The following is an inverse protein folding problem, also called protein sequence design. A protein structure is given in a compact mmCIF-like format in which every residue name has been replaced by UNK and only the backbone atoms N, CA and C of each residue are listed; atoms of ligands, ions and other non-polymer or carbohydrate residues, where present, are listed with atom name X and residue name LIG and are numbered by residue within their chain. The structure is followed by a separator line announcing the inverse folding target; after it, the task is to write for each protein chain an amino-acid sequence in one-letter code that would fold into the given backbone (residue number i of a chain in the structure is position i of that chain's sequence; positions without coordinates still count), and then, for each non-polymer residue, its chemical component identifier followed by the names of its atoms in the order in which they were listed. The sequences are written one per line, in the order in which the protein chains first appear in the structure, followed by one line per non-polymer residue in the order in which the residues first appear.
data_IF_616982466752
#
_entry.id   IF_616982466752
#
_cell.length_a   1.000
_cell.length_b   1.000
_cell.length_c   1.000
_cell.angle_alpha   90.00
_cell.angle_beta   90.00
_cell.angle_gamma   90.00
#
_symmetry.space_group_name_H-M   'P 1'
#
loop_
_entity.id
_entity.type
_entity.pdbx_description
1 polymer ?
#
# COMPACT_ATOMS: atom_id res chain seq x y z
N UNK A 1 6.23 10.90 -5.83
CA UNK A 1 6.22 12.06 -4.72
C UNK A 1 5.36 11.04 -3.30
N UNK A 2 3.86 10.84 -3.41
CA UNK A 2 3.53 10.09 -2.58
C UNK A 2 3.81 9.28 -1.81
N UNK A 3 4.74 7.75 -2.00
CA UNK A 3 5.64 7.15 -1.19
C UNK A 3 6.74 7.38 -0.28
N UNK A 4 7.16 8.51 -0.78
CA UNK A 4 8.73 9.31 -0.46
C UNK A 4 7.55 9.90 0.65
N UNK A 5 6.54 10.73 0.40
CA UNK A 5 5.81 11.19 1.94
C UNK A 5 5.69 10.47 2.54
N UNK A 6 5.27 9.01 2.16
CA UNK A 6 4.68 8.53 3.82
C UNK A 6 6.18 7.57 4.30
N UNK A 7 6.82 7.68 3.86
CA UNK A 7 8.92 6.90 4.29
C UNK A 7 9.26 8.25 4.87
N UNK A 8 8.66 9.49 4.69
CA UNK A 8 9.12 10.75 5.38
C UNK A 8 8.07 10.49 6.51
N UNK A 9 7.30 10.45 6.95
CA UNK A 9 5.77 10.47 7.66
C UNK A 9 6.02 9.50 8.94
N UNK A 10 6.74 8.25 8.23
CA UNK A 10 7.25 6.87 8.98
C UNK A 10 8.84 7.54 9.70
N UNK A 11 9.62 8.21 9.61
CA UNK A 11 10.74 8.36 10.17
C UNK A 11 10.55 10.01 11.39
N UNK A 12 9.18 10.81 11.01
CA UNK A 12 8.80 11.81 12.10
C UNK A 12 8.00 10.95 13.34
N UNK A 13 8.51 11.17 13.89
CA UNK A 13 7.84 10.10 15.43
C UNK A 13 6.51 10.42 15.70
N UNK A 14 5.60 10.90 14.53
CA UNK A 14 4.38 10.76 14.39
C UNK A 14 3.61 9.41 14.08
N UNK A 15 4.28 8.58 13.17
CA UNK A 15 3.45 7.06 13.09
C UNK A 15 3.15 5.93 14.14
N UNK A 16 2.51 6.82 14.82
CA UNK A 16 1.16 6.05 15.62
C UNK A 16 -0.14 6.06 15.28
N UNK A 17 -0.58 7.38 14.25
CA UNK A 17 -1.64 7.52 13.75
C UNK A 17 -1.60 6.95 11.98
N UNK A 18 -1.56 5.71 11.78
CA UNK A 18 -1.60 4.81 10.84
C UNK A 18 -0.98 3.14 10.94
N UNK A 19 -1.22 2.49 11.84
CA UNK A 19 -1.07 1.10 11.70
C UNK A 19 -1.86 0.21 10.81
N UNK A 20 -1.03 0.13 9.87
CA UNK A 20 -1.27 -0.43 8.50
C UNK A 20 -2.37 -1.57 8.88
N UNK A 21 -3.34 -0.69 8.11
CA UNK A 21 -4.62 -2.19 7.95
C UNK A 21 -4.76 -3.82 7.67
N UNK A 22 -2.92 -4.12 7.42
CA UNK A 22 -3.03 -5.22 7.39
C UNK A 22 -2.61 -5.62 8.69
N UNK A 23 -2.48 -5.20 10.09
CA UNK A 23 -2.06 -5.42 11.32
C UNK A 23 -3.68 -5.98 11.27
N UNK A 24 -4.35 -5.12 11.34
CA UNK A 24 -6.66 -5.46 12.12
C UNK A 24 -6.45 -7.06 10.68
N UNK A 25 -5.86 -6.95 9.54
CA UNK A 25 -6.64 -7.79 8.74
C UNK A 25 -5.56 -8.85 9.33
N UNK A 26 -4.70 -9.12 9.84
CA UNK A 26 -3.60 -10.54 9.87
C UNK A 26 -4.42 -11.19 10.99
N UNK A 27 -4.54 -10.12 12.23
CA UNK A 27 -4.91 -10.51 13.22
C UNK A 27 -6.47 -10.69 13.38
N UNK A 28 -7.64 -10.23 12.98
CA UNK A 28 -8.70 -10.54 12.77
C UNK A 28 -10.05 -11.17 11.95
N UNK A 29 -9.11 -11.05 10.14
CA UNK A 29 -9.88 -11.14 9.65
C UNK A 29 -10.48 -12.27 9.58
N UNK A 30 -9.67 -13.49 9.81
CA UNK A 30 -9.51 -15.03 9.84
C UNK A 30 -10.93 -15.60 10.91
N UNK A 31 -11.23 -14.62 11.75
CA UNK A 31 -12.37 -14.67 12.80
C UNK A 31 -13.37 -13.67 12.91
N UNK A 32 -13.12 -12.56 12.14
CA UNK A 32 -14.24 -11.90 12.15
C UNK A 32 -15.07 -11.54 11.34
N UNK A 33 -15.74 -11.96 10.20
CA UNK A 33 -16.63 -11.76 8.92
C UNK A 33 -16.72 -9.89 9.01
N UNK A 34 -16.97 -9.40 9.74
CA UNK A 34 -17.68 -7.37 9.59
C UNK A 34 -16.01 -7.51 9.34
N UNK A 35 -14.82 -7.59 10.55
CA UNK A 35 -13.77 -7.22 10.63
C UNK A 35 -13.22 -7.00 8.93
N UNK A 36 -13.09 -8.68 8.42
CA UNK A 36 -12.78 -9.35 7.24
C UNK A 36 -13.41 -8.30 6.08
N UNK A 37 -14.81 -7.76 6.01
CA UNK A 37 -15.00 -6.70 5.24
C UNK A 37 -14.94 -5.40 5.18
N UNK A 38 -14.39 -4.87 6.46
CA UNK A 38 -13.92 -3.61 6.84
C UNK A 38 -12.72 -3.50 5.93
N UNK A 39 -11.72 -4.49 5.91
CA UNK A 39 -10.58 -4.28 5.51
C UNK A 39 -10.79 -4.82 4.19
N UNK A 40 -11.52 -5.67 3.32
CA UNK A 40 -11.44 -5.75 2.25
C UNK A 40 -12.03 -4.47 1.67
N UNK A 41 -13.09 -3.47 1.75
CA UNK A 41 -13.48 -2.74 1.23
C UNK A 41 -11.96 -1.35 1.36
N UNK A 42 -11.56 -1.25 2.45
CA UNK A 42 -10.60 -0.03 2.56
C UNK A 42 -9.33 -0.68 1.69
N UNK A 43 -8.78 -2.14 1.22
CA UNK A 43 -7.91 -2.40 0.54
C UNK A 43 -8.60 -2.11 -1.16
N UNK A 44 -9.65 -2.42 -1.13
CA UNK A 44 -10.58 -2.03 -2.96
C UNK A 44 -10.25 -0.58 -2.85
N UNK A 45 -10.69 0.24 -1.86
CA UNK A 45 -10.19 1.52 -2.00
C UNK A 45 -8.99 2.12 -2.12
N UNK A 46 -8.17 1.23 -1.72
CA UNK A 46 -6.26 1.73 -2.38
C UNK A 46 -6.32 1.10 -3.61
N UNK A 47 -7.08 -0.12 -4.24
CA UNK A 47 -6.30 -0.36 -5.01
C UNK A 47 -6.86 0.04 -6.29
N UNK A 48 -8.25 0.67 -5.67
CA UNK A 48 -8.70 1.41 -7.01
C UNK A 48 -7.91 2.82 -7.16
N UNK A 49 -7.58 3.49 -5.88
CA UNK A 49 -6.68 4.80 -6.33
C UNK A 49 -5.79 4.77 -7.33
N UNK A 50 -5.13 3.10 -7.19
CA UNK A 50 -4.02 3.30 -8.03
C UNK A 50 -4.38 3.22 -9.49
N UNK A 51 -5.27 2.37 -9.81
CA UNK A 51 -5.86 1.95 -11.02
C UNK A 51 -6.66 2.69 -11.93
N UNK A 52 -6.96 3.73 -11.22
CA UNK A 52 -7.85 5.32 -11.89
C UNK A 52 -6.71 6.15 -11.92
N UNK A 53 -5.22 6.59 -11.68
CA UNK A 53 -4.59 6.91 -11.81
C UNK A 53 -3.52 6.10 -13.07
N UNK A 54 -3.73 4.89 -13.35
CA UNK A 54 -3.02 4.27 -14.31
C UNK A 54 -3.97 4.24 -15.57
N UNK A 55 -5.16 4.46 -15.27
CA UNK A 55 -6.52 4.50 -16.66
C UNK A 55 -5.86 5.83 -17.31
N UNK A 56 -5.84 6.59 -15.98
CA UNK A 56 -5.47 8.28 -16.40
C UNK A 56 -4.03 8.55 -17.35
N UNK A 57 -3.40 7.85 -17.05
CA UNK A 57 -1.80 7.24 -17.46
C UNK A 57 -2.02 6.69 -19.56
N UNK A 58 -3.23 5.70 -19.03
CA UNK A 58 -3.10 5.27 -20.51
C UNK A 58 -3.14 3.99 -20.12
N UNK A 59 -3.03 3.31 -19.59
CA UNK A 59 -2.84 1.51 -19.28
C UNK A 59 -4.09 0.99 -19.16
N UNK A 60 -4.20 0.11 -20.24
CA UNK A 60 -5.55 -0.42 -20.40
C UNK A 60 -6.14 -1.19 -19.15
N UNK A 61 -7.53 -1.12 -18.87
CA UNK A 61 -8.29 -1.80 -17.79
C UNK A 61 -7.92 -2.70 -16.73
N UNK A 62 -7.87 -4.12 -17.57
CA UNK A 62 -7.41 -5.28 -17.20
C UNK A 62 -5.57 -4.66 -16.50
N UNK A 63 -4.83 -4.29 -16.98
CA UNK A 63 -3.58 -4.19 -16.55
C UNK A 63 -3.65 -2.98 -15.60
N UNK A 64 -4.49 -1.92 -15.34
CA UNK A 64 -4.58 -1.08 -14.47
C UNK A 64 -5.08 -1.52 -13.16
N UNK A 65 -6.01 -2.52 -13.21
CA UNK A 65 -6.67 -3.12 -11.91
C UNK A 65 -5.68 -3.62 -11.59
N UNK A 66 -4.98 -5.20 -12.62
CA UNK A 66 -3.59 -5.97 -12.15
C UNK A 66 -2.93 -4.98 -11.21
N UNK A 67 -2.32 -4.20 -11.71
CA UNK A 67 -1.08 -3.07 -11.55
C UNK A 67 -1.63 -2.44 -10.02
N UNK A 68 -2.71 -1.88 -10.20
CA UNK A 68 -3.15 -1.69 -8.70
C UNK A 68 -3.08 -2.65 -7.15
N UNK A 69 -3.24 -3.35 -7.99
CA UNK A 69 -3.48 -4.63 -6.69
C UNK A 69 -1.86 -4.78 -6.16
N UNK A 70 -0.76 -5.02 -7.63
CA UNK A 70 0.19 -4.79 -7.00
C UNK A 70 1.07 -4.24 -6.32
N UNK A 71 0.91 -3.03 -7.08
CA UNK A 71 1.51 -1.57 -6.02
C UNK A 71 1.14 -1.56 -4.56
N UNK A 72 -0.13 -1.54 -4.52
CA UNK A 72 -0.58 -1.73 -3.12
C UNK A 72 0.16 -3.00 -2.50
N UNK A 73 0.24 -4.06 -3.01
CA UNK A 73 0.90 -5.21 -2.36
C UNK A 73 2.70 -5.11 -1.99
N UNK A 74 3.31 -3.93 -2.96
CA UNK A 74 4.31 -3.86 -2.58
C UNK A 74 4.65 -2.37 -1.68
N UNK A 75 3.53 -1.44 -1.46
CA UNK A 75 3.50 -0.59 -0.41
C UNK A 75 3.25 -1.32 0.81
N UNK A 76 2.15 -2.16 1.28
CA UNK A 76 2.19 -2.96 2.58
C UNK A 76 3.35 -3.95 2.95
N UNK A 77 3.99 -4.42 2.03
CA UNK A 77 5.55 -5.64 2.47
C UNK A 77 6.46 -4.36 2.13
N UNK A 78 6.19 -3.06 1.77
CA UNK A 78 7.12 -1.96 2.39
C UNK A 78 7.05 -1.40 4.14
N UNK A 79 5.88 -1.09 4.15
CA UNK A 79 5.43 -0.52 5.56
C UNK A 79 5.92 -1.91 6.13
N UNK A 80 5.25 -3.57 6.41
CA UNK A 80 5.98 -4.14 7.24
C UNK A 80 7.35 -4.13 7.18
N UNK A 81 8.15 -4.03 6.41
CA UNK A 81 9.84 -4.07 6.53
C UNK A 81 10.15 -3.06 7.35
N UNK A 82 9.34 -2.16 7.23
CA UNK A 82 9.87 -0.59 7.58
C UNK A 82 9.38 -0.25 9.30
N UNK A 83 8.42 -0.88 9.68
CA UNK A 83 8.10 -1.24 11.32
C UNK A 83 8.90 -2.22 11.63
N UNK A 84 9.39 -3.25 10.96
CA UNK A 84 10.55 -4.58 11.29
C UNK A 84 12.02 -3.93 11.74
N UNK A 85 12.17 -3.15 10.76
CA UNK A 85 13.82 -3.04 10.67
C UNK A 85 13.85 -1.73 11.57
N UNK A 86 12.43 -0.74 12.20
CA UNK A 86 13.11 0.53 12.50
C UNK A 86 13.52 1.68 11.46
N UNK A 87 13.27 1.62 10.38
CA UNK A 87 13.83 2.47 9.57
C UNK A 87 12.80 2.70 7.59
N UNK A 88 12.68 3.61 6.88
CA UNK A 88 11.59 3.79 6.19
C UNK A 88 12.68 3.21 4.67
N UNK A 89 13.97 2.94 4.04
CA UNK A 89 14.27 2.26 3.50
C UNK A 89 13.68 1.35 2.56
N UNK A 90 12.44 0.34 2.95
CA UNK A 90 11.81 -0.22 1.94
C UNK A 90 10.94 0.40 1.38
N UNK A 91 10.41 1.71 2.05
CA UNK A 91 9.20 2.61 1.62
C UNK A 91 10.03 3.55 0.46
N UNK A 92 10.96 4.05 0.57
CA UNK A 92 12.17 4.37 -0.47
C UNK A 92 12.54 3.51 -1.73
N UNK A 93 12.70 2.27 -1.41
CA UNK A 93 12.79 1.50 -2.21
C UNK A 93 11.86 1.22 -3.42
N UNK A 94 11.06 0.82 -2.35
CA UNK A 94 9.30 1.21 -3.69
C UNK A 94 9.15 2.04 -4.06
N UNK A 95 8.93 3.33 -3.25
CA UNK A 95 9.21 4.38 -4.25
C UNK A 95 10.13 4.37 -5.80
N UNK A 96 10.90 4.16 -5.51
CA UNK A 96 12.11 4.07 -6.72
C UNK A 96 11.86 3.13 -7.76
N UNK A 97 11.31 1.78 -7.57
CA UNK A 97 11.25 1.39 -8.58
C UNK A 97 9.81 0.92 -9.02
N UNK A 98 9.48 1.45 -8.40
CA UNK A 98 7.67 1.02 -9.07
C UNK A 98 7.65 1.73 -10.49
N UNK A 99 8.25 3.19 -10.45
CA UNK A 99 8.05 3.76 -12.19
C UNK A 99 9.06 2.80 -13.16
N UNK A 100 9.84 2.10 -12.38
CA UNK A 100 10.92 0.98 -13.61
C UNK A 100 9.91 -0.54 -13.91
N UNK A 101 8.96 -0.92 -12.80
CA UNK A 101 8.69 -1.91 -12.96
C UNK A 101 7.10 -1.57 -14.04
N UNK A 102 6.90 -0.58 -13.64
CA UNK A 102 5.56 -0.01 -14.93
C UNK A 102 5.85 0.37 -15.89
N UNK A 103 6.31 -0.59 -16.97
CA UNK A 103 6.42 -0.46 -18.29
C UNK A 103 5.02 0.30 -19.41
#
# INVERSE_FOLDING_TARGET
DFIKELAQQFQSEKCLDGVPIAAVALETSLVSQPVRTACQTAYESFQDAFTEKLLESGFEEKRAKELGIVINSMVEGAFLLSFTMGNSEALLLVADQIPVLLK
#
